data_IF_509846547843
#
_entry.id   IF_509846547843
#
_cell.length_a   1.000
_cell.length_b   1.000
_cell.length_c   1.000
_cell.angle_alpha   90.00
_cell.angle_beta   90.00
_cell.angle_gamma   90.00
#
_symmetry.space_group_name_H-M   'P 1'
#
loop_
_entity.id
_entity.type
_entity.pdbx_description
1 polymer ?
#
# COMPACT_ATOMS: atom_id res chain seq x y z
N UNK A 1 1.69 39.19 -76.15
CA UNK A 1 1.19 38.75 -76.34
C UNK A 1 0.24 38.23 -74.98
N UNK A 2 -0.33 39.69 -74.40
CA UNK A 2 -1.81 39.02 -73.26
C UNK A 2 -3.07 38.37 -74.49
N UNK A 3 -4.05 37.68 -73.51
CA UNK A 3 -4.78 37.80 -72.19
C UNK A 3 -5.40 37.36 -71.54
N UNK A 4 -5.51 37.06 -70.57
CA UNK A 4 -7.18 36.73 -69.87
C UNK A 4 -7.56 34.53 -69.99
N UNK A 5 -8.55 34.22 -69.46
CA UNK A 5 -9.48 34.31 -68.40
C UNK A 5 -9.76 33.38 -67.18
N UNK A 6 -10.49 33.48 -66.36
CA UNK A 6 -11.32 32.32 -65.50
C UNK A 6 -12.62 32.27 -65.82
N UNK A 7 -12.88 31.43 -65.38
CA UNK A 7 -14.21 30.91 -65.10
C UNK A 7 -14.54 29.79 -64.37
N UNK A 8 -14.91 29.63 -62.87
CA UNK A 8 -16.11 30.01 -62.53
C UNK A 8 -17.60 28.94 -62.19
N UNK A 9 -17.69 27.92 -61.23
CA UNK A 9 -18.69 27.68 -60.50
C UNK A 9 -19.98 27.01 -61.11
N UNK A 10 -20.31 25.76 -60.74
CA UNK A 10 -21.80 25.16 -60.58
C UNK A 10 -21.55 23.79 -61.15
N UNK A 11 -22.79 23.46 -60.58
CA UNK A 11 -24.04 22.91 -59.27
C UNK A 11 -24.04 21.25 -58.86
N UNK A 12 -24.22 20.99 -57.76
CA UNK A 12 -25.08 19.62 -57.61
C UNK A 12 -24.36 18.99 -56.99
N UNK A 13 -24.45 18.63 -55.68
CA UNK A 13 -24.62 17.18 -54.70
C UNK A 13 -26.06 16.88 -54.86
N UNK A 14 -25.98 16.08 -55.11
CA UNK A 14 -26.72 14.58 -55.10
C UNK A 14 -26.58 13.94 -54.08
N UNK A 15 -27.77 13.28 -53.04
CA UNK A 15 -27.73 12.47 -52.02
C UNK A 15 -26.68 11.30 -52.13
N UNK A 16 -25.23 11.06 -51.35
CA UNK A 16 -24.83 9.94 -51.35
C UNK A 16 -25.02 9.06 -50.02
N UNK A 17 -25.47 7.91 -51.13
CA UNK A 17 -25.47 6.69 -50.18
C UNK A 17 -25.09 6.69 -49.07
N UNK A 18 -25.83 6.10 -47.65
CA UNK A 18 -25.99 5.70 -46.31
C UNK A 18 -25.01 4.17 -47.18
N UNK A 19 -23.74 3.61 -46.46
CA UNK A 19 -23.34 2.06 -46.99
C UNK A 19 -24.12 1.81 -45.89
N UNK A 20 -24.38 0.05 -46.00
CA UNK A 20 -25.25 -0.60 -45.60
C UNK A 20 -24.19 -1.11 -44.56
N UNK A 21 -24.72 -1.23 -43.19
CA UNK A 21 -24.33 -1.92 -41.59
C UNK A 21 -23.78 -3.25 -41.95
N UNK A 22 -22.27 -3.92 -41.30
CA UNK A 22 -22.04 -5.09 -41.23
C UNK A 22 -23.05 -5.90 -40.12
N UNK A 23 -24.03 -6.70 -40.47
CA UNK A 23 -24.47 -7.26 -39.20
C UNK A 23 -24.09 -8.91 -38.52
N UNK A 24 -23.85 -9.00 -37.38
CA UNK A 24 -23.14 -9.44 -36.15
C UNK A 24 -22.43 -9.29 -35.31
N UNK A 25 -22.88 -8.67 -34.08
CA UNK A 25 -22.34 -9.53 -33.10
C UNK A 25 -23.40 -8.70 -31.89
N UNK A 26 -23.27 -9.59 -31.09
CA UNK A 26 -24.82 -9.18 -30.12
C UNK A 26 -24.49 -7.71 -29.17
N UNK A 27 -26.13 -7.84 -28.54
CA UNK A 27 -25.96 -7.22 -27.58
C UNK A 27 -25.44 -7.20 -26.23
N UNK A 28 -24.89 -6.40 -25.20
CA UNK A 28 -24.04 -6.13 -23.96
C UNK A 28 -22.53 -6.19 -24.37
N UNK A 29 -22.02 -4.85 -24.53
CA UNK A 29 -21.08 -4.31 -23.84
C UNK A 29 -21.31 -2.76 -23.48
N UNK A 30 -21.91 -2.16 -22.54
CA UNK A 30 -22.00 -0.99 -22.15
C UNK A 30 -20.23 -0.50 -21.38
N UNK A 31 -19.77 -0.69 -22.32
CA UNK A 31 -18.51 0.41 -22.41
C UNK A 31 -18.26 2.24 -22.26
N UNK A 32 -18.96 2.78 -21.13
CA UNK A 32 -18.79 4.12 -21.18
C UNK A 32 -17.73 5.00 -21.00
N UNK A 33 -17.18 5.03 -22.44
CA UNK A 33 -15.53 6.29 -22.20
C UNK A 33 -16.15 7.35 -21.87
N UNK A 34 -15.67 7.99 -20.69
CA UNK A 34 -15.50 9.44 -21.05
C UNK A 34 -14.69 10.32 -21.05
N UNK A 35 -14.90 10.59 -22.33
CA UNK A 35 -13.85 11.40 -22.95
C UNK A 35 -14.50 13.12 -23.06
N UNK A 36 -13.45 13.60 -21.65
CA UNK A 36 -12.96 15.02 -21.11
C UNK A 36 -12.04 15.51 -22.58
N UNK A 37 -12.28 16.41 -23.46
CA UNK A 37 -12.06 16.93 -24.53
C UNK A 37 -12.68 18.03 -25.85
N UNK A 38 -12.86 18.76 -25.85
CA UNK A 38 -12.70 20.08 -27.32
C UNK A 38 -13.40 18.92 -28.32
N UNK A 39 -14.29 19.46 -28.91
CA UNK A 39 -15.58 18.78 -30.32
C UNK A 39 -14.41 19.32 -31.71
N UNK A 40 -13.66 18.13 -32.22
CA UNK A 40 -12.96 18.85 -33.23
C UNK A 40 -13.72 17.89 -34.57
N UNK A 41 -14.58 18.12 -35.43
CA UNK A 41 -15.27 17.39 -36.40
C UNK A 41 -14.25 16.00 -36.93
N UNK A 42 -14.54 15.53 -37.66
CA UNK A 42 -13.93 14.24 -38.57
C UNK A 42 -14.71 13.57 -39.26
N UNK A 43 -13.73 14.01 -40.49
CA UNK A 43 -15.37 14.26 -42.16
C UNK A 43 -14.37 12.77 -42.71
N UNK A 44 -13.47 12.16 -42.31
CA UNK A 44 -12.62 10.53 -43.04
C UNK A 44 -12.80 9.44 -42.18
N UNK A 45 -12.51 8.30 -42.74
CA UNK A 45 -12.31 7.09 -41.75
C UNK A 45 -10.87 7.23 -41.51
N UNK A 46 -9.83 8.03 -42.61
CA UNK A 46 -8.93 7.75 -41.63
C UNK A 46 -8.06 8.36 -40.58
N UNK A 47 -8.93 9.86 -40.59
CA UNK A 47 -8.63 10.41 -39.25
C UNK A 47 -8.92 10.07 -37.79
N UNK A 48 -9.53 8.68 -38.00
CA UNK A 48 -9.77 7.88 -36.73
C UNK A 48 -8.85 6.85 -36.05
N UNK A 49 -7.84 7.01 -37.05
CA UNK A 49 -6.81 6.30 -36.44
C UNK A 49 -5.40 7.38 -36.46
N UNK A 50 -5.42 6.74 -34.84
CA UNK A 50 -3.63 7.40 -34.12
C UNK A 50 -2.88 7.29 -35.00
N UNK A 51 -1.87 8.07 -35.36
CA UNK A 51 -0.61 7.78 -35.56
C UNK A 51 0.26 6.97 -34.89
N UNK A 52 -0.25 6.55 -33.65
CA UNK A 52 0.84 5.63 -32.96
C UNK A 52 -0.26 3.94 -32.93
N UNK A 53 -0.62 3.79 -34.08
CA UNK A 53 -1.16 2.51 -34.24
C UNK A 53 -0.27 1.93 -35.36
N UNK A 54 0.75 2.29 -35.42
CA UNK A 54 1.68 1.51 -36.86
C UNK A 54 2.45 0.32 -35.75
N UNK A 55 2.37 -0.69 -35.69
CA UNK A 55 3.02 -1.71 -35.28
C UNK A 55 4.51 -2.31 -35.37
N UNK A 56 4.98 -1.21 -36.01
CA UNK A 56 6.59 -1.36 -36.09
C UNK A 56 7.47 -0.25 -35.11
N UNK A 57 7.19 -0.07 -34.24
CA UNK A 57 7.68 0.80 -32.96
C UNK A 57 8.20 0.14 -31.88
N UNK A 58 6.88 -0.50 -31.34
CA UNK A 58 7.45 -1.13 -30.18
C UNK A 58 7.80 -2.30 -30.34
N UNK A 59 9.15 -2.62 -30.76
CA UNK A 59 9.94 -4.06 -31.03
C UNK A 59 10.25 -4.26 -29.17
N UNK A 60 9.08 -5.25 -28.93
CA UNK A 60 9.46 -5.89 -27.79
C UNK A 60 11.19 -6.42 -27.68
N UNK A 61 12.05 -6.12 -26.35
CA UNK A 61 13.26 -7.20 -26.50
C UNK A 61 12.47 -8.51 -26.84
N UNK A 62 13.86 -8.71 -28.27
CA UNK A 62 13.50 -10.42 -28.61
C UNK A 62 13.12 -11.12 -27.36
N UNK A 63 11.92 -11.58 -27.45
CA UNK A 63 11.12 -13.21 -26.93
C UNK A 63 12.41 -13.91 -27.49
N UNK A 64 12.89 -14.76 -26.27
CA UNK A 64 13.63 -16.05 -27.21
C UNK A 64 12.83 -16.87 -28.49
N UNK A 65 13.20 -17.24 -29.23
CA UNK A 65 12.42 -18.08 -30.07
C UNK A 65 12.29 -19.22 -29.08
N UNK A 66 10.60 -19.65 -29.50
CA UNK A 66 10.69 -20.93 -28.79
C UNK A 66 11.21 -21.87 -29.49
N UNK A 67 12.34 -22.68 -29.06
CA UNK A 67 13.50 -23.39 -28.93
C UNK A 67 12.48 -24.81 -29.06
N UNK A 68 12.37 -25.47 -29.47
CA UNK A 68 11.68 -27.23 -29.53
C UNK A 68 12.40 -27.33 -28.15
N UNK A 69 11.10 -28.14 -27.46
CA UNK A 69 11.19 -28.36 -26.01
C UNK A 69 12.69 -29.57 -26.14
N UNK A 70 13.12 -29.20 -25.16
CA UNK A 70 14.38 -29.92 -25.00
C UNK A 70 14.26 -31.20 -24.26
N UNK A 71 14.22 -32.61 -24.81
CA UNK A 71 13.64 -33.81 -24.17
C UNK A 71 13.99 -33.80 -22.72
N UNK A 72 13.97 -33.44 -21.64
CA UNK A 72 14.63 -33.43 -20.23
C UNK A 72 13.98 -32.71 -19.55
N UNK A 73 12.31 -31.72 -19.74
CA UNK A 73 12.01 -31.27 -18.53
C UNK A 73 11.86 -31.66 -17.05
N UNK A 74 12.99 -31.85 -16.23
CA UNK A 74 13.03 -32.15 -14.71
C UNK A 74 11.82 -31.31 -14.25
N UNK A 75 11.27 -31.79 -12.77
CA UNK A 75 10.58 -30.86 -12.02
C UNK A 75 12.24 -30.11 -10.90
N UNK A 76 13.27 -31.02 -11.29
CA UNK A 76 13.98 -29.98 -10.37
C UNK A 76 15.12 -29.04 -11.14
N UNK A 77 14.97 -28.78 -12.55
CA UNK A 77 15.44 -27.75 -13.30
C UNK A 77 14.13 -26.31 -13.42
N UNK A 78 12.87 -26.80 -13.12
CA UNK A 78 12.03 -25.73 -13.07
C UNK A 78 12.04 -24.98 -11.53
N UNK A 79 12.31 -26.00 -10.17
CA UNK A 79 12.47 -25.43 -9.18
C UNK A 79 13.07 -24.51 -9.57
N UNK A 80 14.66 -24.91 -9.74
CA UNK A 80 15.69 -23.95 -10.00
C UNK A 80 15.87 -23.05 -10.64
N UNK A 81 15.05 -22.86 -11.75
CA UNK A 81 15.01 -21.87 -12.49
C UNK A 81 13.85 -20.84 -11.49
N UNK A 82 13.08 -21.28 -10.54
CA UNK A 82 11.59 -20.43 -9.82
C UNK A 82 13.05 -20.22 -9.09
N UNK A 83 13.67 -20.54 -8.69
CA UNK A 83 14.41 -20.30 -7.20
C UNK A 83 15.73 -18.66 -7.76
N UNK A 84 16.08 -19.07 -9.21
CA UNK A 84 16.83 -18.30 -9.82
C UNK A 84 16.24 -17.26 -9.90
N UNK A 85 15.05 -17.28 -10.86
CA UNK A 85 14.41 -16.00 -10.60
C UNK A 85 13.67 -15.39 -10.06
N UNK A 86 13.48 -15.59 -8.49
CA UNK A 86 13.37 -15.43 -7.50
C UNK A 86 14.62 -14.63 -6.92
N UNK A 87 15.80 -15.16 -6.44
CA UNK A 87 16.62 -14.96 -6.29
C UNK A 87 17.16 -13.43 -7.38
N UNK A 88 17.15 -13.34 -8.51
CA UNK A 88 17.38 -12.17 -9.64
C UNK A 88 16.25 -11.01 -9.56
N UNK A 89 14.89 -11.26 -8.86
CA UNK A 89 14.00 -10.39 -8.56
C UNK A 89 14.35 -9.90 -7.07
N UNK A 90 15.05 -10.73 -6.42
CA UNK A 90 15.40 -10.61 -4.74
C UNK A 90 16.43 -9.42 -5.32
N UNK A 91 17.53 -9.59 -6.03
CA UNK A 91 18.81 -8.96 -6.61
C UNK A 91 18.11 -8.05 -7.15
N UNK A 92 17.02 -7.65 -7.68
CA UNK A 92 16.73 -6.62 -8.80
C UNK A 92 16.23 -5.43 -8.33
N UNK A 93 15.23 -6.05 -7.01
CA UNK A 93 14.83 -5.08 -5.75
C UNK A 93 15.99 -4.41 -5.27
N UNK A 94 16.81 -5.07 -4.91
CA UNK A 94 18.31 -4.88 -4.28
C UNK A 94 19.41 -4.19 -5.19
N UNK A 95 19.23 -3.79 -6.69
CA UNK A 95 19.91 -3.23 -7.19
C UNK A 95 19.45 -2.03 -7.51
N UNK A 96 17.75 -1.90 -7.62
CA UNK A 96 17.25 -0.54 -7.54
C UNK A 96 17.09 -0.01 -6.26
N UNK A 97 17.14 -0.58 -4.86
CA UNK A 97 16.92 -0.11 -3.85
C UNK A 97 18.91 0.49 -3.56
N UNK A 98 19.84 -0.05 -3.95
CA UNK A 98 21.20 0.03 -3.80
C UNK A 98 21.67 1.45 -4.32
N UNK A 99 21.23 1.24 -5.49
CA UNK A 99 20.94 2.56 -6.53
C UNK A 99 21.06 3.52 -5.27
N UNK A 100 19.94 3.47 -4.93
CA UNK A 100 18.90 4.86 -4.22
C UNK A 100 19.57 4.86 -2.47
N UNK A 101 19.95 3.70 -1.84
CA UNK A 101 20.80 4.10 -0.48
C UNK A 101 22.44 3.91 -0.96
N UNK A 102 23.11 3.75 -2.06
CA UNK A 102 24.40 4.87 -2.51
C UNK A 102 25.05 5.82 -2.94
N UNK A 103 23.46 6.36 -3.00
CA UNK A 103 23.36 8.15 -3.71
C UNK A 103 23.68 8.87 -2.84
N UNK A 104 25.25 9.20 -2.36
CA UNK A 104 25.50 10.53 -2.02
C UNK A 104 25.05 11.19 -0.99
N UNK A 105 24.87 10.60 0.04
CA UNK A 105 24.85 11.32 1.24
C UNK A 105 26.32 12.06 2.19
N UNK A 106 26.63 12.91 1.79
CA UNK A 106 27.94 12.81 2.54
C UNK A 106 28.00 12.96 4.13
N UNK A 107 29.29 12.48 4.54
CA UNK A 107 29.47 12.18 5.89
C UNK A 107 28.55 13.31 7.16
N UNK A 108 28.07 14.42 6.71
CA UNK A 108 28.04 15.47 7.54
C UNK A 108 26.22 15.44 7.24
N UNK A 109 25.46 15.23 6.95
CA UNK A 109 24.13 14.41 6.61
C UNK A 109 23.79 13.71 7.98
N UNK A 110 23.00 14.92 9.13
CA UNK A 110 22.66 13.88 10.09
C UNK A 110 21.25 12.97 9.49
N UNK A 111 21.87 11.57 10.18
CA UNK A 111 21.17 10.50 10.72
C UNK A 111 20.03 11.46 10.87
N UNK A 112 18.47 10.96 10.49
CA UNK A 112 17.11 10.85 11.24
C UNK A 112 16.93 10.61 12.60
N UNK A 113 16.58 11.24 13.57
CA UNK A 113 17.10 10.96 14.64
C UNK A 113 17.04 8.96 14.73
N UNK A 114 15.67 8.68 14.38
CA UNK A 114 15.74 7.50 14.84
C UNK A 114 16.72 6.36 14.28
N UNK A 115 17.36 6.60 12.65
CA UNK A 115 18.63 5.89 12.60
C UNK A 115 19.84 6.32 13.45
N UNK A 116 20.11 7.98 13.79
CA UNK A 116 21.17 8.01 14.80
C UNK A 116 21.31 6.86 16.10
N UNK A 117 19.97 6.82 17.01
CA UNK A 117 19.17 5.77 17.48
C UNK A 117 19.90 4.76 17.47
N UNK A 118 19.28 4.12 16.24
CA UNK A 118 20.16 2.82 16.15
C UNK A 118 21.78 2.77 15.87
N UNK A 119 22.12 3.15 15.60
CA UNK A 119 23.59 3.77 15.49
C UNK A 119 24.16 4.01 16.98
N UNK A 120 23.94 4.13 17.55
CA UNK A 120 23.83 5.06 19.10
C UNK A 120 24.08 3.03 19.64
N UNK A 121 23.08 2.51 19.43
CA UNK A 121 23.12 1.33 20.49
C UNK A 121 24.70 0.63 19.94
N UNK A 122 24.96 0.37 18.84
CA UNK A 122 26.09 -0.42 18.48
C UNK A 122 27.62 0.52 18.81
N UNK A 123 27.33 1.59 18.47
CA UNK A 123 28.42 2.42 19.24
C UNK A 123 29.00 2.54 20.44
N UNK A 124 28.01 2.58 21.57
CA UNK A 124 28.30 2.53 22.60
C UNK A 124 28.88 1.30 23.82
N UNK A 125 28.43 0.00 22.78
CA UNK A 125 28.41 -1.37 23.43
C UNK A 125 29.82 -1.88 22.61
N UNK A 126 30.54 -1.43 21.55
CA UNK A 126 31.46 -1.82 20.61
C UNK A 126 32.77 -1.12 20.72
N UNK A 127 33.71 -1.79 20.25
CA UNK A 127 34.79 -0.97 20.19
C UNK A 127 35.35 -0.65 18.60
N UNK A 128 35.70 0.30 18.77
CA UNK A 128 36.50 1.48 17.60
C UNK A 128 36.29 0.43 16.30
N UNK A 129 37.54 -1.10 16.76
CA UNK A 129 38.15 -1.66 15.78
C UNK A 129 36.51 -2.44 14.80
N UNK A 130 35.70 -3.22 15.91
CA UNK A 130 34.80 -3.80 15.07
C UNK A 130 33.98 -2.99 14.53
N UNK A 131 33.60 -1.68 14.73
CA UNK A 131 32.49 -0.51 14.72
C UNK A 131 32.87 -0.25 12.85
N UNK A 132 34.60 -0.11 12.76
CA UNK A 132 34.82 0.26 11.56
C UNK A 132 34.99 -1.07 10.77
N UNK A 133 35.39 -2.53 10.96
CA UNK A 133 35.14 -3.56 10.33
C UNK A 133 33.50 -3.81 9.70
N UNK A 134 32.81 -3.23 10.95
CA UNK A 134 31.37 -3.61 10.59
C UNK A 134 30.87 -2.82 9.55
N UNK A 135 31.06 -1.33 9.31
CA UNK A 135 30.04 -0.14 8.77
C UNK A 135 31.49 -0.45 7.29
N UNK A 136 32.45 -1.42 7.39
CA UNK A 136 33.33 -1.40 6.15
C UNK A 136 32.33 -3.12 5.30
N UNK A 137 32.22 -3.51 5.97
CA UNK A 137 31.37 -4.96 5.42
C UNK A 137 29.83 -4.25 5.56
N UNK A 138 28.69 -3.28 5.90
CA UNK A 138 27.80 -2.81 5.42
C UNK A 138 28.00 -2.38 4.12
N UNK A 139 29.15 -1.44 3.60
CA UNK A 139 29.53 -0.98 2.65
C UNK A 139 29.90 -1.66 1.27
N UNK A 140 30.17 -2.72 1.59
CA UNK A 140 31.04 -3.59 0.32
C UNK A 140 29.86 -4.68 0.11
N UNK A 141 28.45 -4.52 0.76
CA UNK A 141 27.76 -5.16 0.03
C UNK A 141 28.03 -6.62 0.84
N UNK A 142 28.10 -6.94 1.72
CA UNK A 142 28.04 -8.48 2.47
C UNK A 142 26.91 -8.18 3.71
N UNK A 143 25.92 -7.37 3.70
CA UNK A 143 24.56 -7.50 4.14
C UNK A 143 24.15 -8.13 3.39
N UNK A 144 23.80 -9.61 3.07
CA UNK A 144 22.69 -10.19 1.37
C UNK A 144 21.38 -10.29 1.79
N UNK A 145 20.87 -9.84 3.12
CA UNK A 145 19.29 -9.96 3.20
C UNK A 145 19.08 -9.15 4.70
N UNK A 146 18.46 -8.18 4.55
CA UNK A 146 17.70 -7.69 5.69
C UNK A 146 16.14 -7.23 5.80
N UNK A 147 15.79 -8.60 6.80
CA UNK A 147 13.95 -8.66 6.93
C UNK A 147 13.69 -7.72 8.09
N UNK A 148 12.85 -6.77 7.67
CA UNK A 148 11.99 -5.77 9.17
C UNK A 148 10.66 -7.04 9.71
N UNK A 149 10.96 -7.18 10.96
CA UNK A 149 10.04 -8.05 11.63
C UNK A 149 9.14 -7.00 12.34
N UNK A 150 7.87 -7.23 12.94
CA UNK A 150 7.46 -6.70 14.28
C UNK A 150 8.42 -7.19 15.61
N UNK A 151 8.26 -6.05 16.19
CA UNK A 151 9.90 -6.00 17.15
C UNK A 151 11.66 -6.73 17.25
N UNK A 152 11.70 -7.17 15.83
CA UNK A 152 12.48 -7.91 15.16
C UNK A 152 13.24 -7.25 14.13
N UNK A 153 14.24 -7.46 13.97
CA UNK A 153 15.09 -7.16 12.99
C UNK A 153 15.98 -8.24 12.67
N UNK A 154 16.18 -9.07 11.35
CA UNK A 154 16.32 -10.32 11.20
C UNK A 154 17.99 -9.76 9.63
N UNK A 155 18.94 -9.97 9.70
CA UNK A 155 19.68 -9.93 8.87
C UNK A 155 20.70 -10.55 8.24
N UNK A 156 21.38 -11.38 7.20
CA UNK A 156 21.90 -12.14 6.70
C UNK A 156 23.64 -11.42 6.30
N UNK A 157 24.24 -12.37 7.04
CA UNK A 157 25.46 -11.38 5.92
C UNK A 157 27.07 -12.36 5.78
N UNK A 158 27.35 -12.10 4.74
CA UNK A 158 28.20 -12.96 4.52
C UNK A 158 29.44 -12.82 4.79
N UNK A 159 30.07 -14.09 4.89
CA UNK A 159 31.61 -14.29 5.70
C UNK A 159 32.15 -14.82 4.88
N UNK A 160 33.10 -15.74 5.61
CA UNK A 160 34.82 -16.21 5.14
C UNK A 160 34.23 -17.67 4.61
N UNK A 161 32.63 -17.89 5.70
CA UNK A 161 32.33 -19.45 5.53
C UNK A 161 30.84 -19.28 4.46
N UNK A 162 30.65 -20.24 3.53
CA UNK A 162 29.75 -20.27 2.10
C UNK A 162 28.34 -19.92 2.81
N UNK A 163 27.95 -20.40 4.33
CA UNK A 163 26.88 -19.92 4.62
C UNK A 163 26.49 -19.01 5.23
N UNK A 164 26.18 -17.68 5.20
CA UNK A 164 25.67 -16.22 5.59
C UNK A 164 25.24 -16.53 7.08
N UNK A 165 26.19 -15.67 7.81
CA UNK A 165 25.80 -15.61 9.22
C UNK A 165 24.51 -14.49 9.53
N UNK A 166 23.87 -15.61 10.39
CA UNK A 166 22.38 -14.98 10.60
C UNK A 166 22.41 -13.77 12.00
N UNK A 167 22.22 -13.06 11.88
CA UNK A 167 22.50 -11.62 12.88
C UNK A 167 20.63 -11.70 13.10
N UNK A 168 20.39 -11.23 14.49
CA UNK A 168 18.85 -10.82 15.35
C UNK A 168 19.45 -9.80 16.10
N UNK A 169 18.66 -8.69 16.16
CA UNK A 169 18.41 -7.49 16.70
C UNK A 169 17.16 -7.12 17.11
N UNK A 170 16.55 -7.50 18.18
CA UNK A 170 15.28 -7.74 19.10
C UNK A 170 15.14 -6.66 19.69
N UNK A 171 14.04 -5.95 19.55
CA UNK A 171 13.73 -4.67 20.53
C UNK A 171 13.31 -5.08 21.53
N UNK A 172 12.97 -4.12 22.83
CA UNK A 172 11.86 -4.16 24.05
C UNK A 172 10.51 -4.65 23.73
N UNK A 173 9.79 -5.30 24.29
CA UNK A 173 8.27 -5.68 24.12
C UNK A 173 7.83 -4.50 24.38
N UNK A 174 6.77 -4.38 23.49
CA UNK A 174 5.90 -3.23 23.44
C UNK A 174 4.42 -3.57 23.79
N UNK A 175 3.40 -3.09 24.87
CA UNK A 175 1.85 -3.40 25.25
C UNK A 175 1.10 -2.41 23.89
N UNK A 176 -0.13 -2.79 24.51
CA UNK A 176 -0.57 -1.44 23.87
C UNK A 176 -0.87 -0.09 24.52
N UNK A 177 -0.70 0.05 25.49
CA UNK A 177 -0.40 1.06 26.54
C UNK A 177 0.57 2.14 25.88
N UNK A 178 1.74 1.66 26.11
CA UNK A 178 2.94 1.56 25.37
C UNK A 178 2.60 2.51 23.79
N UNK A 179 1.79 2.24 23.02
CA UNK A 179 1.33 2.62 21.80
C UNK A 179 0.40 3.54 22.12
N UNK A 180 -0.69 3.94 22.71
CA UNK A 180 -1.32 4.92 22.91
C UNK A 180 -0.46 5.53 23.62
N UNK A 181 0.52 5.62 24.20
CA UNK A 181 1.23 6.85 24.85
C UNK A 181 2.13 7.27 23.89
N UNK A 182 2.76 6.76 23.14
CA UNK A 182 3.08 7.14 21.59
C UNK A 182 2.05 8.21 20.56
N UNK A 183 0.64 7.66 20.63
CA UNK A 183 -0.14 8.38 19.50
C UNK A 183 -0.29 9.26 20.66
N UNK A 184 -0.72 9.35 21.72
CA UNK A 184 -1.18 10.57 22.73
C UNK A 184 -0.05 11.55 22.19
N UNK A 185 1.15 11.26 22.42
CA UNK A 185 2.46 12.41 22.62
C UNK A 185 1.96 12.88 21.08
N UNK A 186 2.31 11.87 19.74
CA UNK A 186 1.87 12.68 18.60
C UNK A 186 0.94 13.73 18.70
N UNK A 187 -0.10 13.36 19.06
CA UNK A 187 -1.49 13.87 19.04
C UNK A 187 -1.60 15.12 19.58
N UNK A 188 -0.54 15.52 20.86
CA UNK A 188 -0.45 17.05 20.91
C UNK A 188 1.06 17.66 20.85
N UNK A 189 1.57 16.76 19.57
CA UNK A 189 2.35 17.53 18.88
C UNK A 189 1.86 18.22 16.95
N UNK A 190 1.71 18.99 16.78
CA UNK A 190 1.46 19.87 15.97
C UNK A 190 2.20 19.57 14.73
N UNK A 191 1.41 18.67 13.37
CA UNK A 191 2.13 18.47 12.18
C UNK A 191 3.10 17.41 12.72
N UNK A 192 2.74 16.21 14.14
CA UNK A 192 3.52 14.77 14.56
C UNK A 192 3.44 13.94 13.28
N UNK A 193 2.26 13.89 12.46
CA UNK A 193 2.29 12.77 11.36
C UNK A 193 3.24 12.93 10.23
N UNK A 194 3.51 14.70 9.51
CA UNK A 194 4.57 15.05 8.61
C UNK A 194 5.55 15.08 9.03
N UNK A 195 6.28 15.22 10.49
CA UNK A 195 7.13 14.98 10.96
C UNK A 195 8.46 13.91 11.10
N UNK A 196 7.20 13.16 11.47
CA UNK A 196 7.29 11.63 11.43
C UNK A 196 7.82 10.87 9.87
N UNK A 197 6.57 11.45 8.74
CA UNK A 197 7.36 10.71 7.41
C UNK A 197 8.72 11.23 7.16
N UNK A 198 9.13 12.69 7.61
CA UNK A 198 10.02 13.24 7.53
C UNK A 198 11.14 12.75 8.14
N UNK A 199 11.07 11.71 8.87
CA UNK A 199 11.65 11.41 9.64
C UNK A 199 12.28 11.99 11.20
N UNK A 200 11.94 13.24 11.35
CA UNK A 200 11.82 13.76 12.33
C UNK A 200 10.67 13.45 13.77
N UNK A 201 11.20 12.76 14.84
CA UNK A 201 10.48 12.48 15.58
C UNK A 201 11.45 12.56 16.98
N UNK A 202 10.64 13.17 17.91
CA UNK A 202 10.95 13.42 19.46
C UNK A 202 11.60 12.16 20.28
N UNK A 203 12.35 12.63 20.77
CA UNK A 203 13.22 11.73 21.60
C UNK A 203 12.57 10.65 22.46
N UNK A 204 11.35 11.05 23.14
CA UNK A 204 10.69 10.40 24.15
C UNK A 204 10.33 9.51 23.44
N UNK A 205 9.54 9.83 22.31
CA UNK A 205 8.96 9.04 21.06
C UNK A 205 9.71 7.42 20.77
N UNK A 206 11.16 7.99 20.36
CA UNK A 206 11.71 7.14 19.75
C UNK A 206 12.48 6.15 21.30
N UNK A 207 12.28 6.76 22.45
CA UNK A 207 12.46 5.93 23.67
C UNK A 207 11.84 4.56 23.56
N UNK A 208 10.41 4.99 23.62
CA UNK A 208 8.98 3.80 23.26
C UNK A 208 9.09 3.10 22.34
N UNK A 209 9.55 3.29 21.06
CA UNK A 209 9.57 3.05 19.34
C UNK A 209 10.72 1.91 19.53
N UNK A 210 11.62 2.46 19.93
CA UNK A 210 13.18 1.79 19.61
C UNK A 210 13.68 0.91 21.26
N UNK A 211 14.10 1.85 21.95
CA UNK A 211 14.47 1.53 23.61
C UNK A 211 15.46 2.92 23.85
N UNK A 212 15.07 2.78 25.20
CA UNK A 212 16.14 3.96 25.64
C UNK A 212 17.64 4.44 25.89
N UNK A 213 17.91 2.83 26.50
CA UNK A 213 19.23 2.41 25.96
C UNK A 213 19.61 1.16 25.04
N UNK A 214 21.13 1.12 25.05
CA UNK A 214 21.72 -0.14 23.98
C UNK A 214 21.11 -1.33 25.10
N UNK A 215 20.92 -1.75 26.09
CA UNK A 215 21.04 -2.62 27.16
C UNK A 215 19.70 -3.32 26.78
N UNK A 216 18.46 -2.55 26.76
CA UNK A 216 16.93 -3.00 26.30
C UNK A 216 16.97 -3.99 24.96
N UNK A 217 18.23 -3.29 23.72
CA UNK A 217 17.84 -4.21 22.65
C UNK A 217 19.09 -5.13 22.85
N UNK A 218 18.18 -6.13 22.61
CA UNK A 218 19.14 -8.05 22.33
C UNK A 218 19.47 -8.21 21.09
N UNK A 219 20.74 -8.15 21.00
CA UNK A 219 21.34 -8.77 19.75
C UNK A 219 22.24 -9.64 19.40
N UNK A 220 22.14 -10.56 18.81
CA UNK A 220 23.05 -12.03 18.50
C UNK A 220 23.52 -11.87 17.48
N UNK A 221 24.47 -13.05 17.14
CA UNK A 221 25.14 -13.45 15.70
C UNK A 221 25.58 -14.70 15.97
N UNK A 222 25.41 -15.74 15.42
CA UNK A 222 25.83 -17.13 15.19
C UNK A 222 27.61 -16.98 14.87
N UNK A 223 28.09 -15.86 14.49
CA UNK A 223 29.32 -15.57 14.21
C UNK A 223 30.24 -16.37 15.16
N UNK A 224 31.94 -16.57 14.81
CA UNK A 224 32.53 -17.11 15.79
C UNK A 224 33.21 -15.85 16.86
N UNK A 225 32.93 -14.89 16.46
CA UNK A 225 33.34 -13.54 17.42
C UNK A 225 32.59 -13.52 19.11
N UNK A 226 32.83 -13.84 20.22
CA UNK A 226 32.12 -13.59 21.45
C UNK A 226 31.88 -12.31 21.43
N UNK A 227 32.47 -11.62 20.97
CA UNK A 227 31.37 -9.85 21.30
C UNK A 227 30.01 -9.83 21.99
N UNK A 228 29.67 -9.22 22.73
CA UNK A 228 28.40 -8.26 22.50
C UNK A 228 27.63 -7.88 21.33
N UNK A 229 28.76 -6.87 20.44
CA UNK A 229 28.42 -6.57 19.32
C UNK A 229 29.55 -6.86 18.59
N UNK A 230 29.32 -8.03 17.38
CA UNK A 230 30.44 -8.34 16.31
C UNK A 230 30.86 -7.38 15.19
N UNK A 231 31.05 -7.39 14.29
CA UNK A 231 31.62 -6.78 12.91
C UNK A 231 29.84 -6.87 12.39
N UNK A 232 29.23 -8.28 12.36
CA UNK A 232 27.82 -8.49 11.44
C UNK A 232 26.43 -7.51 12.28
N UNK A 233 26.39 -7.76 13.83
CA UNK A 233 25.81 -6.60 13.70
C UNK A 233 25.77 -5.51 13.76
N UNK A 234 26.96 -4.99 13.58
CA UNK A 234 27.38 -3.60 13.70
C UNK A 234 27.03 -3.23 11.95
N UNK A 235 26.94 -4.16 10.98
CA UNK A 235 26.90 -4.26 9.52
C UNK A 235 25.14 -4.02 9.00
N UNK A 236 24.93 -5.08 9.83
CA UNK A 236 22.98 -4.91 9.88
C UNK A 236 22.77 -3.59 10.75
N UNK A 237 22.90 -3.54 12.13
CA UNK A 237 22.59 -2.30 12.65
C UNK A 237 23.18 -0.96 11.14
N UNK A 238 24.15 -1.01 10.46
CA UNK A 238 24.65 0.26 9.75
C UNK A 238 23.52 0.10 8.56
N UNK A 239 23.10 -0.89 7.91
CA UNK A 239 22.06 -1.35 6.96
C UNK A 239 20.68 -1.45 7.60
N UNK A 240 20.56 -1.59 8.92
CA UNK A 240 19.04 -0.85 9.17
C UNK A 240 18.91 0.53 9.55
N UNK A 241 19.63 1.30 10.45
CA UNK A 241 20.07 2.77 10.17
C UNK A 241 19.86 3.45 8.89
N UNK A 242 20.51 3.44 7.83
CA UNK A 242 20.44 3.59 6.39
C UNK A 242 19.08 3.36 5.53
N UNK A 243 18.30 1.92 6.25
CA UNK A 243 17.16 1.70 5.82
C UNK A 243 15.83 3.12 6.52
N UNK A 244 16.22 3.34 7.48
CA UNK A 244 15.29 4.41 8.33
C UNK A 244 15.46 5.35 7.81
N UNK A 245 16.51 6.05 7.60
CA UNK A 245 16.79 7.33 7.21
C UNK A 245 16.40 7.61 5.94
N UNK A 246 16.20 6.31 5.05
CA UNK A 246 15.60 6.54 3.48
C UNK A 246 14.15 6.35 3.56
N UNK A 247 13.66 5.63 4.78
CA UNK A 247 12.04 5.31 4.68
C UNK A 247 11.82 5.63 6.46
N UNK A 248 11.59 6.40 7.02
CA UNK A 248 11.73 6.85 8.25
C UNK A 248 9.89 5.84 8.60
N UNK A 249 9.04 5.66 7.66
CA UNK A 249 7.66 4.78 8.07
C UNK A 249 8.44 3.15 8.27
N UNK A 250 9.67 2.61 8.29
CA UNK A 250 10.14 1.26 8.59
C UNK A 250 9.96 1.43 10.18
N UNK A 251 10.48 2.34 10.89
CA UNK A 251 10.13 2.25 12.27
C UNK A 251 8.58 2.07 13.09
N UNK A 252 7.76 2.17 12.30
CA UNK A 252 6.98 2.41 12.69
C UNK A 252 5.94 1.07 12.45
N UNK A 253 6.44 0.49 10.70
CA UNK A 253 6.30 -0.69 11.00
C UNK A 253 6.86 -1.83 11.66
N UNK A 254 8.22 -1.67 12.24
CA UNK A 254 8.74 -2.63 13.30
C UNK A 254 7.65 -2.73 14.53
N UNK A 255 6.95 -1.98 14.42
CA UNK A 255 6.08 -1.61 15.83
C UNK A 255 4.46 -2.37 15.66
N UNK A 256 4.64 -2.88 13.93
CA UNK A 256 3.22 -2.87 13.87
C UNK A 256 1.91 -1.80 13.16
N UNK A 257 2.57 -1.05 13.20
CA UNK A 257 1.92 0.36 12.88
C UNK A 257 1.78 1.18 11.53
N UNK A 258 0.85 0.79 10.61
CA UNK A 258 0.81 0.96 9.62
C UNK A 258 0.37 2.91 9.43
N UNK A 259 0.80 3.47 8.48
CA UNK A 259 1.01 4.87 8.90
C UNK A 259 -0.68 5.62 8.53
N UNK A 260 -1.48 4.86 8.04
CA UNK A 260 -3.49 5.09 8.21
C UNK A 260 -3.89 4.87 9.18
N UNK A 261 -3.46 3.71 10.13
CA UNK A 261 -3.68 3.27 11.35
C UNK A 261 -3.03 4.39 12.04
N UNK A 262 -2.05 4.97 12.43
CA UNK A 262 -0.95 5.60 12.72
C UNK A 262 -1.92 6.86 12.79
N UNK A 263 -1.95 7.30 11.79
CA UNK A 263 -2.99 8.91 11.43
C UNK A 263 -4.49 8.71 12.00
N UNK A 264 -5.13 7.49 12.00
CA UNK A 264 -6.51 7.46 12.63
C UNK A 264 -6.57 7.42 14.25
N UNK A 265 -5.52 6.92 14.89
CA UNK A 265 -5.33 6.71 16.55
C UNK A 265 -4.93 7.77 16.74
N UNK A 266 -4.07 8.71 15.88
CA UNK A 266 -3.29 10.38 16.85
C UNK A 266 -4.73 10.78 16.72
N UNK A 267 -5.82 10.94 15.19
CA UNK A 267 -6.79 12.08 15.10
C UNK A 267 -7.94 11.46 16.61
N UNK A 268 -7.45 10.10 17.01
CA UNK A 268 -8.85 9.57 18.19
C UNK A 268 -8.35 10.09 19.20
N UNK A 269 -6.76 10.37 19.78
CA UNK A 269 -5.85 10.75 20.44
C UNK A 269 -6.17 12.22 20.53
N UNK A 270 -6.01 12.67 19.82
CA UNK A 270 -6.44 14.26 19.53
C UNK A 270 -7.91 14.60 19.85
N UNK A 271 -8.65 13.92 19.39
CA UNK A 271 -10.20 14.22 19.81
C UNK A 271 -10.20 13.96 21.62
N UNK A 272 -9.96 13.06 21.91
CA UNK A 272 -9.60 12.74 23.61
C UNK A 272 -9.21 13.62 23.68
N UNK A 273 -7.87 14.23 23.89
CA UNK A 273 -6.86 15.45 24.48
C UNK A 273 -7.93 16.67 24.70
N UNK A 274 -8.73 17.29 23.28
CA UNK A 274 -8.95 17.96 23.47
C UNK A 274 -10.87 18.37 24.30
N UNK A 275 -10.79 16.98 24.31
CA UNK A 275 -12.22 17.20 25.27
C UNK A 275 -11.76 17.02 27.09
N UNK A 276 -10.80 16.39 26.94
CA UNK A 276 -10.65 16.14 28.56
C UNK A 276 -9.67 17.56 28.82
N UNK A 277 -9.20 18.22 27.89
CA UNK A 277 -9.09 19.55 28.10
C UNK A 277 -10.24 20.90 28.30
N UNK A 278 -11.24 20.26 27.52
CA UNK A 278 -12.59 21.34 27.63
C UNK A 278 -13.47 21.04 29.06
N UNK A 279 -13.39 19.71 29.48
CA UNK A 279 -13.98 19.12 30.66
C UNK A 279 -13.21 19.80 32.19
N UNK A 280 -11.52 19.74 31.93
CA UNK A 280 -11.15 20.72 33.18
C UNK A 280 -10.92 22.60 32.85
N UNK A 281 -11.67 23.03 31.93
CA UNK A 281 -12.02 23.94 31.55
C UNK A 281 -13.44 24.36 31.86
N UNK A 282 -14.31 23.71 32.29
CA UNK A 282 -15.08 23.56 32.77
C UNK A 282 -15.59 23.10 34.14
N UNK A 283 -14.72 23.19 34.69
CA UNK A 283 -14.61 22.59 36.37
C UNK A 283 -13.70 23.42 36.85
N UNK A 284 -13.15 24.79 36.58
CA UNK A 284 -12.68 25.65 37.05
C UNK A 284 -13.32 27.09 37.24
N UNK A 285 -14.20 26.98 35.88
CA UNK A 285 -15.45 28.26 36.01
C UNK A 285 -16.50 27.94 36.29
N UNK A 286 -16.10 27.23 37.54
CA UNK A 286 -17.26 27.01 38.85
C UNK A 286 -17.48 28.50 39.64
N UNK A 287 -19.19 29.57 39.20
CA UNK A 287 -19.12 30.26 39.74
C UNK A 287 -19.00 31.61 39.30
N UNK A 288 -18.98 32.40 38.07
CA UNK A 288 -19.28 33.54 37.75
C UNK A 288 -20.55 33.87 36.65
N UNK A 289 -21.49 34.57 37.95
CA UNK A 289 -22.98 35.26 37.10
C UNK A 289 -23.33 35.48 36.01
N UNK A 290 -23.85 34.66 35.45
CA UNK A 290 -23.99 35.10 33.63
C UNK A 290 -25.42 36.01 33.81
N UNK A 291 -25.64 36.84 34.34
CA UNK A 291 -27.24 37.55 34.64
C UNK A 291 -27.19 38.29 32.85
N UNK A 292 -28.33 37.40 32.44
CA UNK A 292 -29.43 38.04 31.42
C UNK A 292 -28.62 38.68 30.15
N UNK A 293 -29.31 38.05 29.24
CA UNK A 293 -29.82 38.38 27.57
C UNK A 293 -31.32 38.83 27.58
N UNK A 294 -31.46 39.93 27.45
CA UNK A 294 -33.18 39.89 27.29
C UNK A 294 -33.68 39.44 25.96
N UNK A 295 -34.74 38.61 25.95
CA UNK A 295 -35.51 38.03 24.78
C UNK A 295 -35.96 38.97 23.78
N UNK A 296 -36.23 38.03 22.93
CA UNK A 296 -37.47 38.70 21.90
C UNK A 296 -38.44 37.58 21.61
N UNK A 297 -39.70 37.18 22.20
CA UNK A 297 -40.64 36.32 22.16
C UNK A 297 -41.71 36.78 20.51
N UNK A 298 -42.35 35.91 20.33
CA UNK A 298 -43.60 35.85 19.80
C UNK A 298 -43.32 35.70 18.03
N UNK A 299 -44.16 34.84 17.09
CA UNK A 299 -45.21 34.57 17.43
C UNK A 299 -45.72 33.17 16.11
N UNK A 300 -46.64 32.74 17.03
CA UNK A 300 -47.09 31.87 16.02
C UNK A 300 -48.14 32.22 14.41
N UNK A 301 -48.34 31.79 13.63
CA UNK A 301 -49.36 31.97 12.54
C UNK A 301 -49.70 30.81 11.76
N UNK A 302 -50.47 29.75 11.90
CA UNK A 302 -51.24 28.46 10.60
C UNK A 302 -51.89 29.80 10.18
N UNK A 303 -51.68 29.41 8.54
CA UNK A 303 -53.33 29.26 7.52
C UNK A 303 -53.00 28.52 6.31
N UNK A 304 -53.67 28.03 6.07
CA UNK A 304 -53.84 27.30 4.62
C UNK A 304 -54.26 27.99 3.32
N UNK A 305 -54.24 27.68 2.31
CA UNK A 305 -53.68 28.42 0.87
C UNK A 305 -54.58 27.57 -0.14
N UNK A 306 -55.25 27.01 -0.09
CA UNK A 306 -55.79 25.99 -1.24
C UNK A 306 -55.94 26.85 -2.61
N UNK A 307 -55.79 26.88 -3.84
CA UNK A 307 -56.13 27.41 -4.96
C UNK A 307 -55.83 26.44 -5.98
N UNK A 308 -56.52 26.36 -6.28
CA UNK A 308 -57.31 25.63 -7.78
C UNK A 308 -57.98 26.40 -8.97
N UNK A 309 -56.69 25.91 -10.11
CA UNK A 309 -57.09 26.37 -11.12
C UNK A 309 -57.18 24.80 -12.52
N UNK A 310 -58.25 24.77 -13.15
CA UNK A 310 -58.28 23.89 -14.30
C UNK A 310 -58.12 24.58 -15.61
N UNK A 311 -57.01 23.91 -16.35
CA UNK A 311 -57.00 24.19 -17.61
C UNK A 311 -56.50 23.62 -18.98
N UNK A 312 -57.65 23.15 -19.30
CA UNK A 312 -57.78 21.67 -20.22
C UNK A 312 -56.39 22.51 -21.13
N UNK A 313 -55.42 21.89 -21.92
CA UNK A 313 -55.44 21.59 -23.19
C UNK A 313 -54.62 20.23 -24.02
N UNK A 314 -55.04 19.59 -25.03
CA UNK A 314 -54.93 17.90 -25.28
C UNK A 314 -54.04 18.29 -26.05
N UNK A 315 -52.86 17.03 -25.88
CA UNK A 315 -52.21 16.42 -26.76
C UNK A 315 -51.68 17.02 -28.07
N UNK A 316 -50.56 16.87 -27.75
CA UNK A 316 -49.25 16.86 -28.52
C UNK A 316 -47.79 16.32 -27.77
N UNK A 317 -47.28 15.25 -27.82
CA UNK A 317 -46.07 14.34 -27.70
C UNK A 317 -46.03 13.02 -27.31
N UNK A 318 -46.35 12.17 -28.37
CA UNK A 318 -45.63 11.16 -28.39
C UNK A 318 -44.63 11.34 -28.75
N UNK A 319 -43.44 11.30 -27.63
CA UNK A 319 -41.97 11.12 -27.29
C UNK A 319 -41.54 10.59 -26.33
N UNK A 320 -41.69 9.49 -26.10
CA UNK A 320 -41.22 8.76 -24.84
C UNK A 320 -40.76 9.36 -23.72
N UNK A 321 -41.79 9.25 -22.85
CA UNK A 321 -41.35 9.42 -21.32
C UNK A 321 -40.85 8.33 -20.80
N UNK A 322 -39.58 7.94 -20.83
CA UNK A 322 -39.05 7.38 -19.58
C UNK A 322 -39.77 7.47 -18.70
N UNK A 323 -40.45 6.17 -18.23
CA UNK A 323 -40.80 5.58 -17.08
C UNK A 323 -40.15 6.25 -15.69
N UNK A 324 -40.80 7.21 -14.99
CA UNK A 324 -39.95 8.46 -13.93
C UNK A 324 -40.06 6.88 -13.00
N UNK A 325 -41.14 5.94 -12.51
CA UNK A 325 -40.83 5.30 -11.87
C UNK A 325 -39.97 3.65 -11.85
N UNK A 326 -39.73 3.83 -12.90
CA UNK A 326 -38.34 2.79 -13.41
C UNK A 326 -36.97 3.02 -12.56
N UNK A 327 -36.90 4.35 -13.06
CA UNK A 327 -35.84 4.87 -12.44
C UNK A 327 -35.55 4.90 -10.40
N UNK A 328 -36.90 5.29 -10.44
CA UNK A 328 -37.29 5.35 -8.72
C UNK A 328 -37.29 4.26 -8.35
N UNK A 329 -37.59 3.54 -8.35
CA UNK A 329 -38.39 2.03 -8.26
C UNK A 329 -37.79 0.90 -8.48
N UNK A 330 -36.75 1.08 -8.87
CA UNK A 330 -35.89 -0.21 -9.80
C UNK A 330 -36.65 -0.93 -10.34
N UNK A 331 -35.98 -2.32 -10.82
CA UNK A 331 -36.30 -3.65 -11.23
C UNK A 331 -36.08 -4.61 -9.81
N UNK A 332 -37.15 -5.20 -9.71
CA UNK A 332 -36.74 -6.77 -8.89
C UNK A 332 -35.38 -7.00 -8.50
N UNK A 333 -34.67 -6.85 -7.47
CA UNK A 333 -32.92 -7.60 -7.38
C UNK A 333 -33.25 -9.34 -8.15
N UNK A 334 -32.02 -9.88 -8.90
CA UNK A 334 -32.17 -11.04 -9.24
C UNK A 334 -32.19 -11.79 -7.94
N UNK A 335 -32.21 -13.03 -7.98
CA UNK A 335 -32.05 -13.92 -6.38
C UNK A 335 -31.01 -14.32 -6.48
N UNK A 336 -30.06 -13.91 -5.30
CA UNK A 336 -28.79 -13.98 -4.93
C UNK A 336 -28.48 -15.63 -4.92
N UNK A 337 -27.50 -15.84 -5.63
CA UNK A 337 -26.88 -16.74 -5.90
C UNK A 337 -26.85 -17.58 -4.88
N UNK A 338 -26.58 -18.89 -4.70
CA UNK A 338 -26.70 -19.81 -3.65
C UNK A 338 -24.96 -20.26 -3.39
N UNK A 339 -24.16 -19.68 -2.57
CA UNK A 339 -23.01 -19.97 -3.41
C UNK A 339 -22.52 -21.61 -2.56
N UNK A 340 -21.38 -22.17 -3.90
CA UNK A 340 -21.65 -23.63 -3.00
C UNK A 340 -20.69 -23.51 -2.16
N UNK A 341 -20.93 -24.77 -0.95
CA UNK A 341 -20.40 -24.93 0.38
C UNK A 341 -18.87 -25.79 -0.15
N UNK A 342 -18.17 -25.58 -0.49
CA UNK A 342 -16.78 -25.69 -0.53
C UNK A 342 -15.37 -25.45 0.70
N UNK A 343 -14.42 -26.58 0.90
CA UNK A 343 -13.53 -25.94 1.99
C UNK A 343 -12.44 -25.23 1.36
N UNK A 344 -12.55 -23.93 2.23
CA UNK A 344 -11.71 -22.82 1.88
C UNK A 344 -9.79 -23.37 1.44
N UNK A 345 -9.84 -24.33 1.68
CA UNK A 345 -8.32 -25.06 1.75
C UNK A 345 -8.29 -25.42 0.20
N UNK A 346 -9.07 -25.72 -0.74
CA UNK A 346 -9.07 -26.46 -1.62
C UNK A 346 -8.65 -25.31 -2.48
N UNK A 347 -9.38 -23.42 -2.13
CA UNK A 347 -9.57 -22.89 -3.27
C UNK A 347 -7.99 -22.09 -2.79
N UNK A 348 -7.55 -21.90 -1.76
CA UNK A 348 -6.43 -21.73 -1.37
C UNK A 348 -4.90 -21.99 -2.04
N UNK A 349 -3.85 -21.31 -2.23
CA UNK A 349 -2.68 -21.57 -2.34
C UNK A 349 -2.09 -22.14 -0.89
N UNK A 350 -1.87 -23.26 -1.51
CA UNK A 350 -1.23 -24.96 0.32
C UNK A 350 0.41 -23.93 0.36
N UNK A 351 0.96 -23.28 -0.76
CA UNK A 351 2.28 -22.76 -0.18
C UNK A 351 2.69 -21.62 0.94
N UNK A 352 1.35 -20.51 0.46
CA UNK A 352 1.26 -19.33 1.76
C UNK A 352 0.69 -20.67 2.79
N UNK A 353 -0.44 -21.59 2.66
CA UNK A 353 -0.39 -21.73 4.30
C UNK A 353 0.85 -22.51 5.02
N UNK A 354 1.46 -23.33 4.22
CA UNK A 354 2.40 -23.77 4.54
C UNK A 354 3.36 -23.02 4.96
N UNK A 355 3.59 -21.49 4.44
CA UNK A 355 3.91 -20.35 4.78
C UNK A 355 3.87 -19.81 6.67
N UNK A 356 2.69 -19.44 6.35
CA UNK A 356 1.85 -19.29 7.37
C UNK A 356 2.25 -20.55 8.73
N UNK A 357 1.52 -21.40 8.45
CA UNK A 357 2.01 -22.41 9.18
C UNK A 357 3.43 -22.75 10.09
N UNK A 358 4.54 -22.21 9.15
CA UNK A 358 6.02 -22.30 9.22
C UNK A 358 6.39 -21.08 10.88
N UNK A 359 5.61 -20.47 10.63
CA UNK A 359 5.35 -18.66 11.66
C UNK A 359 5.08 -19.60 13.25
N UNK A 360 4.44 -20.78 13.09
CA UNK A 360 3.56 -21.76 14.48
C UNK A 360 4.28 -22.59 14.63
N UNK A 361 5.01 -23.54 13.71
CA UNK A 361 5.60 -24.48 13.85
C UNK A 361 6.95 -24.49 14.40
N UNK A 362 7.44 -25.50 15.05
CA UNK A 362 8.90 -24.98 15.32
C UNK A 362 9.72 -26.57 14.78
N UNK A 363 9.23 -27.44 14.40
CA UNK A 363 9.90 -28.84 13.50
C UNK A 363 8.76 -29.07 11.72
N UNK A 364 9.14 -29.72 11.12
CA UNK A 364 8.77 -30.22 10.08
C UNK A 364 7.19 -31.11 9.90
N UNK A 365 7.46 -31.93 10.90
CA UNK A 365 6.91 -32.68 11.44
C UNK A 365 5.69 -31.93 12.36
N UNK A 366 5.48 -30.92 12.86
CA UNK A 366 4.30 -30.43 13.90
C UNK A 366 4.04 -29.10 12.78
N UNK A 367 4.53 -29.25 11.75
CA UNK A 367 4.12 -28.24 10.35
C UNK A 367 3.15 -29.41 9.69
N UNK A 368 3.47 -30.06 9.50
CA UNK A 368 2.39 -31.38 8.41
C UNK A 368 1.41 -32.00 9.11
N UNK A 369 1.60 -31.78 11.01
CA UNK A 369 0.44 -32.17 11.54
C UNK A 369 -0.52 -31.22 11.75
N UNK A 370 -0.32 -29.75 11.99
CA UNK A 370 -0.95 -28.42 11.90
C UNK A 370 -1.57 -27.82 10.84
N UNK A 371 -1.01 -28.42 9.40
CA UNK A 371 -2.09 -28.73 8.10
C UNK A 371 -2.82 -29.66 8.11
N UNK A 372 -2.73 -30.89 8.72
CA UNK A 372 -3.55 -31.89 8.77
C UNK A 372 -4.97 -31.70 9.78
N UNK A 373 -4.50 -31.08 10.44
CA UNK A 373 -5.44 -30.32 11.60
C UNK A 373 -6.81 -29.27 11.06
N UNK A 374 -6.01 -28.59 10.10
CA UNK A 374 -6.75 -27.53 10.08
C UNK A 374 -7.58 -28.28 8.89
N UNK A 375 -7.14 -29.25 7.79
CA UNK A 375 -8.13 -29.66 6.81
C UNK A 375 -9.00 -30.57 7.57
N UNK A 376 -9.07 -31.27 8.36
CA UNK A 376 -9.56 -31.62 9.44
C UNK A 376 -10.96 -30.89 9.77
N UNK A 377 -10.45 -30.16 10.64
CA UNK A 377 -11.54 -29.07 10.81
C UNK A 377 -12.25 -28.24 9.58
N UNK A 378 -11.65 -28.01 8.38
CA UNK A 378 -12.64 -27.57 7.21
C UNK A 378 -13.64 -28.35 6.65
N UNK A 379 -12.99 -30.33 7.10
CA UNK A 379 -13.66 -31.09 6.29
C UNK A 379 -15.13 -31.11 7.09
N UNK A 380 -14.74 -31.06 8.77
CA UNK A 380 -16.29 -30.93 9.76
C UNK A 380 -17.04 -30.24 9.19
N UNK A 381 -16.98 -29.08 8.94
CA UNK A 381 -17.02 -27.50 8.73
C UNK A 381 -18.10 -27.79 7.64
N UNK A 382 -17.38 -28.28 6.53
CA UNK A 382 -18.09 -28.34 5.08
C UNK A 382 -19.55 -29.81 5.75
N UNK A 383 -19.18 -30.96 5.74
CA UNK A 383 -19.56 -31.44 6.18
C UNK A 383 -21.06 -32.03 7.04
N UNK A 384 -20.87 -30.81 8.05
CA UNK A 384 -21.99 -30.99 8.92
C UNK A 384 -23.02 -29.65 8.74
N UNK A 385 -22.59 -29.25 7.35
CA UNK A 385 -23.64 -28.11 7.15
C UNK A 385 -24.63 -28.69 5.59
N UNK A 386 -24.52 -29.64 5.20
CA UNK A 386 -25.26 -30.60 4.72
C UNK A 386 -25.92 -31.72 4.75
#
# INVERSE_FOLDING_TARGET
MSPRDNPGKGKGKGPKERAKGVPGRGEDDNVTYVNFGKRRRVDTEEETLRDDAHPSKFARPAQPEPQDPDPEFSPESFREAIEKTAVEYHNRQQTRWSKRITSDKPRDSIFNPAAERVMKFVTTTTDSGRLARGRKYARAGHVVDLDLRVDAVHGQVAGSQNQPFSVLIQLPYRDKDDIEKVTGMLARTANSIRRAICGDVEPEVLDILLAPSADDVKMSCDCPDYGHVCKHVVAVADRLAARIDADPLQLFTLRGLNIHALETMVMESAQKVARESAAELSDDLGDEDTTQMPGTSTSDGSADGSNKAEGTSTAASKARAVSNELFWNGRSLPDMPEPKVAPAIDDSDPELLRKAMRAVSHTNVDLLRAVSDVEDLYHFLTEKNN
#
